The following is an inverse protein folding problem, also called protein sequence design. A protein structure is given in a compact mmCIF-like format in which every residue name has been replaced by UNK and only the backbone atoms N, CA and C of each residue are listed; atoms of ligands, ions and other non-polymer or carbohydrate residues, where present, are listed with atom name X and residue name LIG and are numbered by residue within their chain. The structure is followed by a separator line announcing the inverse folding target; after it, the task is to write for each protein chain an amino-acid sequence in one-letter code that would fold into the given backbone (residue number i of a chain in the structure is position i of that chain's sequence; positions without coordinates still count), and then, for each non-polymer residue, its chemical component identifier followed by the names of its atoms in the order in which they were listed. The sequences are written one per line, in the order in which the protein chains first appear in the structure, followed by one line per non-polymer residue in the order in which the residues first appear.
data_IF_470590162087
#
_entry.id   IF_470590162087
#
_cell.length_a   1.000
_cell.length_b   1.000
_cell.length_c   1.000
_cell.angle_alpha   90.00
_cell.angle_beta   90.00
_cell.angle_gamma   90.00
#
_symmetry.space_group_name_H-M   'P 1'
#
loop_
_entity.id
_entity.type
_entity.pdbx_description
1 polymer ?
#
# COMPACT_ATOMS: atom_id res chain seq x y z
N UNK A 1 -15.31 -7.02 34.92
CA UNK A 1 -16.02 -5.96 34.28
C UNK A 1 -16.19 -7.39 32.94
N UNK A 2 -17.67 -7.03 32.66
CA UNK A 2 -18.00 -7.76 31.28
C UNK A 2 -17.43 -7.37 30.22
N UNK A 3 -17.27 -8.59 29.02
CA UNK A 3 -17.74 -7.83 27.98
C UNK A 3 -19.10 -7.51 27.21
N UNK A 4 -18.97 -6.48 26.58
CA UNK A 4 -20.11 -6.63 25.84
C UNK A 4 -19.92 -7.26 23.98
N UNK A 5 -21.18 -8.06 24.10
CA UNK A 5 -20.89 -8.97 22.52
C UNK A 5 -21.28 -7.97 21.53
N UNK A 6 -20.15 -7.24 20.42
CA UNK A 6 -21.07 -6.88 18.92
C UNK A 6 -21.83 -7.49 17.92
N UNK A 7 -22.74 -6.72 17.90
CA UNK A 7 -23.26 -7.29 16.88
C UNK A 7 -22.86 -7.60 15.39
N UNK A 8 -23.09 -8.74 14.64
CA UNK A 8 -22.32 -9.29 13.65
C UNK A 8 -23.20 -8.62 12.70
N UNK A 9 -22.12 -8.43 12.00
CA UNK A 9 -21.89 -7.10 10.24
C UNK A 9 -23.56 -8.18 9.77
N UNK A 10 -24.15 -7.45 8.37
CA UNK A 10 -25.00 -7.67 7.72
C UNK A 10 -24.00 -7.45 6.05
N UNK A 11 -23.65 -7.95 5.44
CA UNK A 11 -23.42 -7.43 3.98
C UNK A 11 -23.96 -6.54 3.55
N UNK A 12 -23.19 -5.85 2.53
CA UNK A 12 -24.09 -4.55 1.86
C UNK A 12 -24.12 -4.46 0.71
N UNK A 13 -24.94 -4.13 -0.41
CA UNK A 13 -25.25 -3.72 -1.41
C UNK A 13 -24.40 -3.66 -2.71
N UNK A 14 -23.11 -3.48 -2.78
CA UNK A 14 -22.04 -3.42 -3.70
C UNK A 14 -21.80 -2.15 -3.85
N UNK A 15 -22.40 -1.13 -3.19
CA UNK A 15 -22.04 0.12 -3.12
C UNK A 15 -21.14 0.72 -2.29
N UNK A 16 -19.39 0.58 -2.44
CA UNK A 16 -18.72 1.62 -1.67
C UNK A 16 -18.79 2.89 -1.56
N UNK A 17 -19.81 2.98 0.01
CA UNK A 17 -20.06 4.21 0.32
C UNK A 17 -18.88 4.65 1.31
N UNK A 18 -17.92 5.23 1.24
CA UNK A 18 -17.14 5.48 2.64
C UNK A 18 -17.76 6.00 3.24
N UNK A 19 -18.12 5.73 4.60
CA UNK A 19 -18.74 5.58 5.85
C UNK A 19 -18.35 7.16 6.56
N UNK A 20 -16.86 7.33 5.70
CA UNK A 20 -16.27 8.18 7.15
C UNK A 20 -16.15 9.80 6.30
N UNK A 21 -16.18 10.25 4.86
CA UNK A 21 -15.79 11.22 4.16
C UNK A 21 -17.00 11.24 3.07
N UNK A 22 -18.08 12.04 3.25
CA UNK A 22 -18.77 12.22 2.13
C UNK A 22 -18.80 13.51 1.12
N UNK A 23 -17.91 14.83 2.24
CA UNK A 23 -17.80 15.89 1.66
C UNK A 23 -16.60 16.13 0.83
N UNK A 24 -15.21 15.33 1.14
CA UNK A 24 -13.97 15.64 0.70
C UNK A 24 -14.08 14.94 -0.76
N UNK A 25 -14.55 13.63 -1.28
CA UNK A 25 -14.41 12.36 -2.14
C UNK A 25 -15.53 12.16 -2.95
N UNK A 26 -16.19 13.23 -3.27
CA UNK A 26 -17.68 13.04 -3.82
C UNK A 26 -17.11 11.90 -4.83
N UNK A 27 -18.35 11.59 -6.15
CA UNK A 27 -17.89 10.84 -7.40
C UNK A 27 -17.60 12.03 -8.23
N UNK A 28 -17.80 13.02 -8.31
CA UNK A 28 -17.91 13.92 -9.01
C UNK A 28 -16.33 14.89 -8.47
N UNK A 29 -15.93 14.88 -7.71
CA UNK A 29 -14.06 15.37 -7.57
C UNK A 29 -13.63 14.01 -7.92
N UNK A 30 -13.61 12.96 -7.58
CA UNK A 30 -12.71 12.01 -8.26
C UNK A 30 -12.78 11.83 -9.49
N UNK A 31 -14.22 12.01 -10.39
CA UNK A 31 -14.26 12.02 -12.00
C UNK A 31 -13.47 13.44 -12.69
N UNK A 32 -13.38 14.78 -11.63
CA UNK A 32 -12.66 15.71 -12.25
C UNK A 32 -10.69 15.43 -12.17
N UNK A 33 -10.71 14.95 -11.01
CA UNK A 33 -9.24 14.32 -11.19
C UNK A 33 -9.07 13.60 -11.95
N UNK A 34 -9.11 12.44 -11.94
CA UNK A 34 -9.23 11.58 -13.57
C UNK A 34 -9.06 12.27 -14.75
N UNK A 35 -9.83 13.04 -14.94
CA UNK A 35 -10.14 13.77 -16.44
C UNK A 35 -9.18 15.17 -16.52
N UNK A 36 -8.41 15.63 -15.68
CA UNK A 36 -7.54 16.50 -15.43
C UNK A 36 -5.98 15.77 -15.82
N UNK A 37 -6.16 14.49 -15.16
CA UNK A 37 -4.85 13.71 -14.66
C UNK A 37 -4.91 12.30 -15.10
N UNK A 38 -4.78 12.58 -16.51
CA UNK A 38 -5.18 10.92 -17.61
C UNK A 38 -4.23 9.47 -16.62
N UNK A 39 -2.87 9.97 -15.97
CA UNK A 39 -2.36 9.07 -15.55
C UNK A 39 -1.65 9.06 -13.47
N UNK A 40 -3.01 10.13 -13.09
CA UNK A 40 -3.00 10.35 -11.36
C UNK A 40 -3.46 8.85 -10.88
N UNK A 41 -2.62 8.15 -10.63
CA UNK A 41 -3.11 7.02 -9.23
C UNK A 41 -3.19 8.41 -8.37
N UNK A 42 -4.44 8.06 -7.84
CA UNK A 42 -4.92 9.25 -7.01
C UNK A 42 -3.52 8.70 -5.62
N UNK A 43 -2.22 9.78 -5.44
CA UNK A 43 -2.01 10.17 -4.15
C UNK A 43 -3.24 10.78 -3.34
N UNK A 44 -3.11 9.57 -2.59
CA UNK A 44 -4.62 10.27 -1.85
C UNK A 44 -4.19 11.05 -0.56
N UNK A 45 -4.00 12.87 -0.70
CA UNK A 45 -3.27 13.40 0.03
C UNK A 45 -4.60 13.22 1.35
N UNK A 46 -5.42 12.86 1.28
CA UNK A 46 -6.17 12.38 2.03
C UNK A 46 -6.04 11.37 3.10
N UNK A 47 -5.66 10.28 2.35
CA UNK A 47 -4.78 9.03 3.57
C UNK A 47 -3.64 9.88 4.32
N UNK A 48 -3.08 10.77 3.58
CA UNK A 48 -1.49 11.41 4.31
C UNK A 48 -2.71 12.31 5.84
N UNK A 49 -3.25 13.06 5.25
CA UNK A 49 -3.56 13.77 6.30
C UNK A 49 -4.51 13.05 7.56
N UNK A 50 -4.77 11.62 7.70
CA UNK A 50 -5.73 10.92 8.43
C UNK A 50 -3.84 10.30 9.30
N UNK A 51 -3.41 9.34 8.69
CA UNK A 51 -2.21 8.91 9.26
C UNK A 51 -1.02 9.16 9.56
N UNK A 52 -0.54 10.60 8.90
CA UNK A 52 0.38 11.51 9.81
C UNK A 52 0.34 11.84 11.12
N UNK A 53 -0.97 12.52 11.27
CA UNK A 53 -1.56 12.80 12.70
C UNK A 53 -1.90 11.73 13.85
N UNK A 54 -1.95 10.44 13.46
CA UNK A 54 -2.05 9.57 13.98
C UNK A 54 -0.61 8.66 14.46
N UNK A 55 0.45 8.74 13.29
CA UNK A 55 1.94 8.70 13.28
C UNK A 55 2.39 9.40 14.78
N UNK A 56 2.00 10.66 14.61
CA UNK A 56 2.96 11.17 15.15
C UNK A 56 2.66 11.58 16.45
N UNK A 57 1.30 11.18 17.07
CA UNK A 57 0.50 10.95 17.92
C UNK A 57 1.11 9.35 18.59
N UNK A 58 1.12 8.36 17.90
CA UNK A 58 1.11 7.10 18.68
C UNK A 58 2.24 6.37 17.83
N UNK A 59 3.60 7.21 17.30
CA UNK A 59 4.69 6.39 16.71
C UNK A 59 5.36 5.47 17.66
N UNK A 60 4.59 5.70 19.13
CA UNK A 60 5.94 4.91 20.21
C UNK A 60 5.03 3.68 20.50
N UNK A 61 3.80 3.05 19.68
CA UNK A 61 3.30 1.89 19.85
C UNK A 61 2.63 1.31 18.33
N UNK A 62 3.30 1.87 17.26
CA UNK A 62 3.56 1.85 15.88
C UNK A 62 4.83 1.26 15.28
N UNK A 63 4.88 -0.49 14.80
CA UNK A 63 5.93 -1.05 15.20
C UNK A 63 6.24 -0.81 13.33
N UNK A 64 5.32 -1.32 12.55
CA UNK A 64 5.63 -0.91 10.80
C UNK A 64 4.10 -0.11 10.31
N UNK A 65 4.63 0.33 9.15
CA UNK A 65 3.62 1.19 8.29
C UNK A 65 3.56 0.46 6.85
N UNK A 66 1.99 -0.23 6.89
CA UNK A 66 1.85 -0.97 6.01
C UNK A 66 1.88 -0.07 4.62
N UNK A 67 2.19 0.47 4.00
CA UNK A 67 2.33 1.81 2.87
C UNK A 67 1.79 0.60 1.51
N UNK A 68 0.99 1.35 0.75
CA UNK A 68 0.32 0.85 -0.53
C UNK A 68 1.13 1.07 -1.72
N UNK A 69 2.23 0.65 -1.62
CA UNK A 69 3.39 0.90 -2.71
C UNK A 69 2.57 0.72 -4.28
N UNK A 70 2.03 -0.51 -4.37
CA UNK A 70 1.01 -1.55 -5.88
C UNK A 70 -0.11 -0.35 -5.95
N UNK A 71 0.14 0.94 -5.06
CA UNK A 71 -1.49 1.86 -5.57
C UNK A 71 -0.23 2.93 -6.82
N UNK A 72 0.93 2.72 -6.61
CA UNK A 72 1.16 3.74 -8.04
C UNK A 72 1.19 2.81 -9.60
N UNK A 73 1.96 3.63 -10.47
CA UNK A 73 1.55 2.90 -11.81
C UNK A 73 2.50 2.30 -12.54
N UNK A 74 2.09 1.45 -13.70
CA UNK A 74 2.86 0.42 -14.13
C UNK A 74 4.24 0.71 -14.67
N UNK A 75 4.37 2.52 -14.87
CA UNK A 75 5.56 2.96 -15.36
C UNK A 75 6.69 3.03 -14.43
N UNK A 76 6.60 2.79 -13.10
CA UNK A 76 7.30 2.41 -11.96
C UNK A 76 8.15 1.58 -12.14
N UNK A 77 9.40 2.33 -12.38
CA UNK A 77 10.36 1.65 -12.66
C UNK A 77 11.00 1.46 -11.31
N UNK A 78 12.63 0.86 -10.65
CA UNK A 78 13.44 0.78 -9.88
C UNK A 78 13.53 1.69 -9.55
N UNK A 79 14.46 2.71 -9.67
CA UNK A 79 14.76 4.10 -9.52
C UNK A 79 13.69 4.86 -8.66
N UNK A 80 12.30 4.74 -10.05
CA UNK A 80 11.10 5.47 -9.21
C UNK A 80 10.39 4.72 -8.24
N UNK A 81 11.02 3.49 -8.08
CA UNK A 81 10.05 2.69 -6.49
C UNK A 81 11.07 3.39 -5.18
N UNK A 82 12.40 3.13 -5.24
CA UNK A 82 13.16 3.74 -4.54
C UNK A 82 12.93 5.25 -3.82
N UNK A 83 12.79 6.07 -4.74
CA UNK A 83 12.64 7.65 -4.77
C UNK A 83 11.01 7.65 -4.04
N UNK A 84 10.26 6.95 -4.54
CA UNK A 84 8.44 6.65 -3.80
C UNK A 84 8.92 6.01 -2.32
N UNK A 85 9.63 5.30 -2.19
CA UNK A 85 9.98 5.08 -1.15
C UNK A 85 10.50 5.86 0.05
N UNK A 86 11.46 6.62 -0.35
CA UNK A 86 12.36 7.61 0.50
C UNK A 86 11.24 8.85 0.67
N UNK A 87 10.38 9.18 -0.33
CA UNK A 87 9.62 10.23 0.27
C UNK A 87 8.43 9.71 0.88
N UNK A 88 8.00 8.43 0.79
CA UNK A 88 6.98 8.12 1.87
C UNK A 88 7.81 7.50 3.43
N UNK A 89 8.90 7.42 3.52
CA UNK A 89 9.89 7.06 4.75
C UNK A 89 9.93 8.09 5.49
N UNK A 90 9.74 10.03 4.74
CA UNK A 90 9.97 11.09 5.63
C UNK A 90 8.97 11.05 6.60
N UNK A 91 7.21 10.75 5.61
CA UNK A 91 5.80 11.00 6.72
C UNK A 91 6.30 10.19 7.94
N UNK A 92 6.72 9.30 8.17
CA UNK A 92 6.97 8.03 8.94
C UNK A 92 8.33 8.19 10.11
N UNK A 93 8.93 9.58 10.66
CA UNK A 93 10.10 9.60 11.18
C UNK A 93 10.27 8.47 12.18
N UNK A 94 11.94 7.76 11.98
CA UNK A 94 11.79 6.47 13.19
C UNK A 94 11.28 5.45 12.87
N UNK A 95 10.31 5.46 11.77
CA UNK A 95 8.85 4.51 11.70
C UNK A 95 9.23 3.49 10.39
N UNK A 96 9.38 2.07 10.53
CA UNK A 96 9.47 0.72 9.84
C UNK A 96 8.79 1.02 9.12
N UNK A 97 8.95 1.80 7.31
CA UNK A 97 7.98 1.65 6.12
C UNK A 97 8.04 0.08 5.18
N UNK A 98 7.48 -0.20 5.34
CA UNK A 98 7.36 -1.64 4.77
C UNK A 98 7.23 -1.43 3.38
N UNK A 99 8.20 -1.94 2.30
CA UNK A 99 8.18 -2.36 1.04
C UNK A 99 6.66 -3.23 0.33
N UNK A 100 6.15 -3.05 -0.64
CA UNK A 100 4.78 -3.57 -1.20
C UNK A 100 4.48 -3.67 -2.65
N UNK A 101 3.85 -4.57 -2.48
CA UNK A 101 3.17 -4.79 -4.18
C UNK A 101 1.80 -5.90 -3.94
N UNK A 102 1.72 -6.16 -5.07
CA UNK A 102 -0.08 -6.99 -4.83
C UNK A 102 0.01 -7.58 -6.50
N UNK A 103 -0.57 -8.76 -6.37
CA UNK A 103 -0.25 -10.28 -7.29
C UNK A 103 -1.69 -10.64 -7.65
N UNK A 104 -2.45 -9.47 -7.89
CA UNK A 104 -4.10 -9.50 -8.38
C UNK A 104 -3.84 -8.61 -9.75
N UNK A 105 -4.93 -8.07 -10.22
CA UNK A 105 -5.03 -7.30 -10.51
C UNK A 105 -4.29 -6.16 -10.93
N UNK A 106 -3.16 -5.80 -11.75
CA UNK A 106 -2.36 -4.72 -12.12
C UNK A 106 -2.63 -4.08 -13.29
N UNK A 107 -3.73 -4.12 -13.78
CA UNK A 107 -3.68 -3.27 -15.11
C UNK A 107 -3.93 -1.69 -14.84
N UNK A 108 -2.65 -1.05 -15.29
CA UNK A 108 -2.67 0.31 -15.45
C UNK A 108 -1.41 0.73 -13.95
N UNK A 109 -1.30 -0.45 -12.88
CA UNK A 109 -0.55 -0.18 -11.42
C UNK A 109 0.84 -0.95 -11.75
N UNK A 110 1.36 -0.83 -10.45
CA UNK A 110 2.57 -1.23 -10.43
C UNK A 110 2.81 -2.94 -10.51
N UNK A 111 3.07 -3.27 -10.97
CA UNK A 111 3.30 -5.08 -11.33
C UNK A 111 4.05 -5.60 -10.25
N UNK A 112 4.29 -7.20 -9.93
CA UNK A 112 4.89 -7.48 -8.71
C UNK A 112 6.20 -7.90 -9.41
N UNK A 113 6.82 -8.07 -10.46
CA UNK A 113 8.28 -7.99 -10.66
C UNK A 113 8.85 -6.26 -10.74
N UNK A 114 8.31 -5.11 -10.75
CA UNK A 114 8.46 -4.17 -10.48
C UNK A 114 8.84 -4.22 -8.61
N UNK A 115 7.61 -4.34 -8.15
CA UNK A 115 7.34 -4.12 -6.49
C UNK A 115 8.66 -5.43 -6.69
N UNK A 116 9.41 -6.79 -6.60
CA UNK A 116 10.38 -7.49 -5.92
C UNK A 116 11.75 -7.00 -6.67
N UNK A 117 11.80 -5.94 -7.70
CA UNK A 117 12.49 -5.08 -8.03
C UNK A 117 13.11 -4.13 -7.08
N UNK A 118 12.51 -3.36 -6.74
CA UNK A 118 12.44 -2.37 -5.61
C UNK A 118 12.84 -2.93 -4.67
N UNK A 119 12.24 -4.21 -3.95
CA UNK A 119 12.64 -4.51 -2.47
C UNK A 119 13.64 -5.10 -2.88
N UNK A 120 14.21 -6.04 -3.89
CA UNK A 120 16.12 -6.23 -3.99
C UNK A 120 16.55 -5.07 -4.10
N UNK A 121 16.47 -4.23 -5.01
CA UNK A 121 17.15 -2.26 -4.44
C UNK A 121 17.53 -1.78 -3.10
N UNK A 122 15.95 -1.85 -2.49
CA UNK A 122 16.22 -1.37 -0.91
C UNK A 122 16.44 -2.15 -0.05
N UNK A 123 16.49 -3.56 -0.21
CA UNK A 123 17.47 -4.27 0.83
C UNK A 123 19.49 -4.02 0.33
N UNK A 124 19.34 -3.93 -1.02
CA UNK A 124 20.87 -3.89 -1.58
C UNK A 124 20.80 -2.36 -0.59
N UNK A 125 19.95 -1.59 -0.80
CA UNK A 125 20.74 -0.14 0.01
C UNK A 125 20.72 -0.01 1.34
N UNK A 126 20.27 -0.86 2.04
CA UNK A 126 20.59 -1.29 3.75
C UNK A 126 19.32 -0.73 4.13
N UNK A 127 17.84 -0.37 3.55
CA UNK A 127 16.68 0.29 3.48
C UNK A 127 15.87 -0.32 3.49
N UNK A 128 16.02 -2.10 3.42
CA UNK A 128 14.74 -2.50 3.50
C UNK A 128 13.96 -3.34 5.02
N UNK A 129 13.14 -2.67 5.99
CA UNK A 129 12.74 -3.14 7.21
C UNK A 129 12.07 -4.65 7.52
N UNK A 130 11.57 -4.71 5.58
CA UNK A 130 10.56 -5.79 5.67
C UNK A 130 9.39 -5.53 4.43
N UNK A 131 8.91 -6.15 3.80
CA UNK A 131 8.01 -6.28 2.83
C UNK A 131 6.84 -7.00 3.27
N UNK A 132 5.27 -6.95 2.59
CA UNK A 132 4.20 -7.30 2.26
C UNK A 132 3.60 -7.28 1.00
N UNK A 133 2.97 -8.13 0.77
CA UNK A 133 2.21 -8.65 -0.63
C UNK A 133 0.47 -8.92 -0.29
N UNK A 134 -0.26 -7.74 -0.93
CA UNK A 134 -1.52 -8.02 -1.56
C UNK A 134 -2.07 -8.97 -2.27
N UNK A 135 -2.19 -10.03 -2.25
CA UNK A 135 -2.86 -10.64 -1.15
C UNK A 135 -2.28 -12.16 -1.42
N UNK A 136 -2.51 -13.08 -0.54
CA UNK A 136 -2.40 -14.65 -0.59
C UNK A 136 -3.37 -15.12 -1.65
N UNK A 137 -4.90 -14.52 -1.64
CA UNK A 137 -5.85 -14.71 -2.06
C UNK A 137 -5.70 -14.82 -3.95
N UNK A 138 -5.00 -13.51 -4.09
CA UNK A 138 -4.71 -13.16 -5.53
C UNK A 138 -3.38 -14.28 -5.89
N UNK A 139 -2.37 -14.34 -5.02
CA UNK A 139 -1.27 -15.00 -5.32
C UNK A 139 -2.10 -16.37 -5.89
N UNK A 140 -2.93 -17.18 -5.21
CA UNK A 140 -3.57 -18.47 -4.85
C UNK A 140 -4.02 -18.74 -6.47
N UNK A 141 -5.01 -17.88 -7.22
CA UNK A 141 -5.91 -17.33 -8.49
C UNK A 141 -4.96 -16.91 -9.49
N UNK A 142 -3.48 -16.17 -9.44
CA UNK A 142 -2.65 -15.79 -10.91
C UNK A 142 -2.08 -16.55 -11.34
N UNK A 143 -1.63 -16.92 -12.01
CA UNK A 143 -0.67 -17.94 -12.91
C UNK A 143 0.61 -17.66 -12.16
N UNK A 144 1.01 -16.66 -11.48
CA UNK A 144 2.37 -16.64 -10.91
C UNK A 144 2.11 -17.67 -9.21
N UNK A 145 1.18 -18.08 -8.79
CA UNK A 145 1.17 -18.96 -7.81
C UNK A 145 1.74 -18.11 -6.47
N UNK A 146 2.49 -19.00 -5.38
CA UNK A 146 2.85 -18.15 -4.22
C UNK A 146 4.98 -17.92 -4.86
N UNK A 147 5.34 -17.43 -6.55
CA UNK A 147 6.06 -17.50 -6.97
C UNK A 147 7.08 -16.00 -6.09
N UNK A 148 6.09 -15.10 -5.97
CA UNK A 148 6.41 -13.77 -5.28
C UNK A 148 6.46 -13.81 -3.66
N UNK A 149 5.43 -14.55 -2.97
CA UNK A 149 5.76 -14.85 -1.41
C UNK A 149 7.21 -15.08 -1.50
N UNK A 150 7.89 -16.36 -2.08
CA UNK A 150 8.53 -17.20 -1.88
C UNK A 150 9.68 -16.42 -2.40
N UNK A 151 9.96 -15.61 -3.30
CA UNK A 151 10.80 -14.39 -3.22
C UNK A 151 11.11 -13.23 -2.57
N UNK A 152 9.95 -13.02 -1.67
CA UNK A 152 9.95 -11.97 -0.84
C UNK A 152 10.46 -12.75 0.63
N UNK A 153 10.39 -13.77 0.65
CA UNK A 153 10.84 -14.48 1.88
C UNK A 153 12.19 -14.57 2.17
N UNK A 154 12.77 -14.86 0.72
CA UNK A 154 14.04 -15.07 0.44
C UNK A 154 14.97 -13.49 0.51
N UNK A 155 13.99 -12.75 0.18
CA UNK A 155 15.06 -11.23 0.03
C UNK A 155 15.34 -11.09 1.60
N UNK A 156 13.93 -11.28 2.48
CA UNK A 156 14.07 -11.16 3.53
C UNK A 156 14.74 -11.74 5.02
N UNK A 157 15.11 -12.72 4.04
CA UNK A 157 16.20 -14.17 5.05
C UNK A 157 17.31 -13.74 4.78
N UNK A 158 17.86 -13.49 3.36
CA UNK A 158 19.60 -13.50 3.00
C UNK A 158 19.74 -11.31 3.72
N UNK A 159 19.37 -11.29 4.91
CA UNK A 159 19.22 -9.61 5.33
C UNK A 159 20.87 -9.81 6.10
#
# INVERSE_FOLDING_TARGET
MPVEQHPKPVPTNGVFSPFWDMGNLSPAVVAAIKAAYPNVAVKDPVVQEYYQPLWRKYSGVIDYVNFKFYGYGANTDVPTYVMFYDDQSVNYPCGKVLASFKTGDVTGLLSPDQGISGAKELQRQNKLPGLFIWSADSSKKSSYGFKYDTEAQQIIANH
#
